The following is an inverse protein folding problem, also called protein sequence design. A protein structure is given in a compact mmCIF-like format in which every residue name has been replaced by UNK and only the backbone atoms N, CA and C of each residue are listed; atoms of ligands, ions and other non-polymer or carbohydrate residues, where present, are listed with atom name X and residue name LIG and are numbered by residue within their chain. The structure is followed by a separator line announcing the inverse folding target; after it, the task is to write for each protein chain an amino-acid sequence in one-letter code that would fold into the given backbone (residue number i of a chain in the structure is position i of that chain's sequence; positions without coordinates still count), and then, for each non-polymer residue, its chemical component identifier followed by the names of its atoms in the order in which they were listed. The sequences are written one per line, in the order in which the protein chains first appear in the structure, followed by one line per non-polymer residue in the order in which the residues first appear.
data_IF_247864060962
#
_entry.id   IF_247864060962
#
_cell.length_a   1.000
_cell.length_b   1.000
_cell.length_c   1.000
_cell.angle_alpha   90.00
_cell.angle_beta   90.00
_cell.angle_gamma   90.00
#
_symmetry.space_group_name_H-M   'P 1'
#
loop_
_entity.id
_entity.type
_entity.pdbx_description
1 polymer ?
#
# COMPACT_ATOMS: atom_id res chain seq x y z
N UNK A 1 49.22 8.57 -1.33
CA UNK A 1 47.60 7.71 -1.20
C UNK A 1 47.15 7.32 -2.04
N UNK A 2 47.65 5.68 -2.52
CA UNK A 2 47.27 4.92 -3.43
C UNK A 2 45.72 4.39 -3.50
N UNK A 3 45.00 5.27 -4.87
CA UNK A 3 43.84 4.51 -4.55
C UNK A 3 43.42 3.41 -5.19
N UNK A 4 42.69 2.88 -3.83
CA UNK A 4 42.27 1.40 -4.59
C UNK A 4 41.10 1.45 -6.03
N UNK A 5 41.85 0.49 -6.85
CA UNK A 5 41.32 0.03 -8.12
C UNK A 5 40.07 0.60 -8.50
N UNK A 6 39.96 1.48 -9.96
CA UNK A 6 39.08 1.39 -10.85
C UNK A 6 38.28 0.25 -11.09
N UNK A 7 38.02 -0.97 -10.49
CA UNK A 7 37.83 -2.19 -11.52
C UNK A 7 36.77 -3.01 -10.31
N UNK A 8 35.84 -2.68 -9.74
CA UNK A 8 34.70 -3.13 -9.46
C UNK A 8 33.54 -3.88 -10.11
N UNK A 9 34.22 -5.01 -10.25
CA UNK A 9 33.08 -6.05 -11.15
C UNK A 9 31.55 -6.70 -10.20
N UNK A 10 30.92 -5.81 -11.55
CA UNK A 10 29.37 -5.63 -10.75
C UNK A 10 28.42 -6.94 -11.27
N UNK A 11 28.01 -7.82 -10.78
CA UNK A 11 26.47 -9.09 -11.16
C UNK A 11 25.37 -8.86 -10.77
N UNK A 12 24.67 -8.84 -11.63
CA UNK A 12 23.32 -8.69 -11.12
C UNK A 12 22.91 -10.22 -11.10
N UNK A 13 22.63 -11.12 -9.73
CA UNK A 13 21.64 -12.48 -9.56
C UNK A 13 20.52 -12.36 -9.62
N UNK A 14 19.83 -13.08 -10.51
CA UNK A 14 18.30 -13.45 -10.91
C UNK A 14 18.20 -14.81 -10.31
N UNK A 15 17.30 -14.78 -9.09
CA UNK A 15 17.03 -16.18 -8.72
C UNK A 15 15.21 -16.53 -8.97
N UNK A 16 14.87 -17.44 -9.13
CA UNK A 16 13.70 -17.98 -9.14
C UNK A 16 13.21 -18.35 -7.49
N UNK A 17 12.38 -17.37 -6.71
CA UNK A 17 12.31 -17.74 -5.28
C UNK A 17 11.22 -18.61 -5.21
N UNK A 18 10.81 -19.73 -4.77
CA UNK A 18 9.26 -20.50 -4.32
C UNK A 18 8.55 -19.83 -3.02
N UNK A 19 7.83 -19.31 -3.86
CA UNK A 19 6.98 -18.50 -2.83
C UNK A 19 6.47 -19.36 -1.91
N UNK A 20 6.10 -19.40 -0.41
CA UNK A 20 5.50 -19.73 0.36
C UNK A 20 3.74 -19.74 0.18
N UNK A 21 3.09 -20.82 0.32
CA UNK A 21 1.52 -20.73 0.59
C UNK A 21 0.78 -19.31 1.45
N UNK A 22 1.90 -19.44 2.54
CA UNK A 22 1.40 -18.70 3.23
C UNK A 22 1.85 -17.17 2.77
N UNK A 23 2.50 -17.21 2.49
CA UNK A 23 3.06 -15.52 1.91
C UNK A 23 2.50 -14.93 1.05
N UNK A 24 1.85 -16.32 -0.11
CA UNK A 24 1.33 -15.88 -1.49
C UNK A 24 -0.63 -15.51 -0.78
N UNK A 25 -1.05 -16.19 0.19
CA UNK A 25 -2.19 -15.45 0.95
C UNK A 25 -2.02 -14.43 1.95
N UNK A 26 -1.05 -14.02 2.15
CA UNK A 26 -0.69 -12.85 2.75
C UNK A 26 -0.44 -11.37 1.77
N UNK A 27 0.02 -12.16 0.86
CA UNK A 27 0.20 -10.44 -0.56
C UNK A 27 -1.22 -10.38 -1.24
N UNK A 28 -1.93 -11.51 -1.48
CA UNK A 28 -3.45 -11.40 -1.98
C UNK A 28 -4.18 -10.09 -1.10
N UNK A 29 -4.68 -10.69 0.24
CA UNK A 29 -5.12 -10.52 1.39
C UNK A 29 -4.53 -8.51 1.37
N UNK A 30 -3.50 -8.25 1.44
CA UNK A 30 -2.89 -7.11 1.44
C UNK A 30 -3.46 -6.13 0.08
N UNK A 31 -3.76 -7.18 -1.45
CA UNK A 31 -3.53 -6.48 -2.53
C UNK A 31 -5.05 -5.88 -2.34
N UNK A 32 -6.16 -6.95 -1.66
CA UNK A 32 -7.47 -7.14 -1.45
C UNK A 32 -7.72 -5.67 -0.92
N UNK A 33 -7.11 -5.92 0.43
CA UNK A 33 -7.05 -4.82 1.38
C UNK A 33 -6.49 -3.29 0.94
N UNK A 34 -5.83 -3.06 0.71
CA UNK A 34 -4.91 -2.03 -0.26
C UNK A 34 -5.95 -1.48 -1.49
N UNK A 35 -6.91 -2.10 -2.45
CA UNK A 35 -7.89 -1.78 -3.13
C UNK A 35 -9.42 -1.03 -2.42
N UNK A 36 -9.22 -1.83 -0.93
CA UNK A 36 -10.46 -1.47 -0.67
C UNK A 36 -10.32 -0.19 0.06
N UNK A 37 -9.41 0.12 0.65
CA UNK A 37 -9.00 1.24 1.59
C UNK A 37 -8.83 2.36 0.67
N UNK A 38 -8.45 1.77 -0.68
CA UNK A 38 -8.16 2.99 -1.59
C UNK A 38 -9.61 3.33 -1.86
N UNK A 39 -10.49 2.69 -2.37
CA UNK A 39 -11.75 3.16 -2.92
C UNK A 39 -12.42 4.14 -1.30
N UNK A 40 -12.14 3.19 -0.13
CA UNK A 40 -13.36 3.75 0.48
C UNK A 40 -12.48 4.86 0.62
N UNK A 41 -11.27 5.64 0.68
CA UNK A 41 -10.95 7.23 0.73
C UNK A 41 -11.40 7.90 -0.23
N UNK A 42 -11.17 7.64 -1.26
CA UNK A 42 -11.92 8.42 -2.19
C UNK A 42 -13.43 8.83 -1.95
N UNK A 43 -13.97 7.72 -1.59
CA UNK A 43 -15.61 7.96 -1.58
C UNK A 43 -16.17 8.78 -0.17
N UNK A 44 -14.78 8.53 1.40
CA UNK A 44 -15.43 9.02 2.58
C UNK A 44 -15.04 10.34 2.76
N UNK A 45 -13.32 10.17 2.24
CA UNK A 45 -12.66 11.56 2.67
C UNK A 45 -12.20 12.38 1.38
N UNK A 46 -12.91 13.69 1.57
CA UNK A 46 -13.26 14.51 0.63
C UNK A 46 -11.30 15.25 0.66
N UNK A 47 -10.94 15.28 1.55
CA UNK A 47 -9.58 16.05 1.28
C UNK A 47 -8.76 15.28 2.26
N UNK A 48 -7.30 14.70 1.37
CA UNK A 48 -6.82 13.97 2.50
C UNK A 48 -5.43 14.57 3.16
N UNK A 49 -5.48 15.94 3.04
CA UNK A 49 -4.38 17.17 3.73
C UNK A 49 -4.97 17.35 4.72
N UNK A 50 -6.36 17.14 5.29
CA UNK A 50 -6.95 17.50 6.59
C UNK A 50 -6.22 16.84 7.87
N UNK A 51 -6.42 17.71 8.90
CA UNK A 51 -5.39 17.75 9.84
C UNK A 51 -6.17 16.65 10.41
N UNK A 52 -5.91 15.89 10.91
CA UNK A 52 -6.38 14.12 11.99
C UNK A 52 -6.81 13.34 11.22
N UNK A 53 -6.61 13.45 9.81
CA UNK A 53 -7.19 12.12 8.82
C UNK A 53 -6.87 10.76 8.92
N UNK A 54 -5.65 10.76 9.60
CA UNK A 54 -5.04 9.38 9.88
C UNK A 54 -5.72 9.27 11.01
N UNK A 55 -5.95 9.80 11.92
CA UNK A 55 -6.91 8.83 13.03
C UNK A 55 -8.68 8.48 12.77
N UNK A 56 -9.19 9.41 11.58
CA UNK A 56 -10.54 8.93 11.09
C UNK A 56 -10.20 7.74 10.38
N UNK A 57 -9.13 7.29 9.79
CA UNK A 57 -8.33 6.37 9.05
C UNK A 57 -8.66 4.82 9.70
N UNK A 58 -7.88 5.43 10.96
CA UNK A 58 -7.72 4.04 11.95
C UNK A 58 -8.65 3.54 12.77
N UNK A 59 -9.77 4.71 13.14
CA UNK A 59 -10.93 4.18 13.74
C UNK A 59 -11.73 3.52 13.10
N UNK A 60 -11.66 3.71 11.72
CA UNK A 60 -12.66 2.94 10.77
C UNK A 60 -12.59 1.92 10.24
N UNK A 61 -10.70 1.55 9.44
CA UNK A 61 -10.38 0.58 8.73
C UNK A 61 -9.44 -0.57 9.60
N UNK A 62 -9.28 -0.21 10.94
CA UNK A 62 -8.22 -1.01 11.40
C UNK A 62 -8.63 -1.98 11.85
N UNK A 63 -9.54 -2.16 12.43
CA UNK A 63 -10.40 -3.25 12.66
C UNK A 63 -10.99 -4.69 11.82
N UNK A 64 -11.26 -3.46 10.98
CA UNK A 64 -11.78 -4.28 9.43
C UNK A 64 -10.63 -4.86 8.41
N UNK A 65 -9.27 -4.31 8.73
CA UNK A 65 -8.54 -4.85 8.12
C UNK A 65 -8.15 -5.79 8.75
N UNK A 66 -7.68 -5.97 10.03
CA UNK A 66 -7.79 -6.95 10.78
C UNK A 66 -8.32 -8.15 10.64
N UNK A 67 -9.58 -8.21 11.16
CA UNK A 67 -10.28 -8.84 10.81
C UNK A 67 -10.86 -9.56 9.54
N UNK A 68 -11.20 -9.00 8.83
CA UNK A 68 -12.37 -9.04 6.94
C UNK A 68 -10.55 -9.80 6.45
N UNK A 69 -9.67 -9.28 6.55
CA UNK A 69 -8.50 -8.86 5.82
C UNK A 69 -7.59 -10.09 6.09
N UNK A 70 -7.42 -10.31 7.31
CA UNK A 70 -6.64 -11.01 8.25
C UNK A 70 -5.07 -10.78 8.05
N UNK A 71 -5.07 -9.29 8.26
CA UNK A 71 -3.44 -8.73 8.05
C UNK A 71 -3.11 -8.61 9.29
N UNK A 72 -1.49 -8.96 9.43
CA UNK A 72 -1.11 -8.61 11.11
C UNK A 72 -1.07 -6.85 11.47
N UNK A 73 -1.40 -7.00 12.83
CA UNK A 73 -1.58 -5.23 13.30
C UNK A 73 -0.73 -4.34 12.43
N UNK A 74 0.48 -4.93 12.39
CA UNK A 74 1.82 -3.54 11.95
C UNK A 74 1.10 -3.44 10.18
N UNK A 75 1.06 -4.82 9.77
CA UNK A 75 0.33 -4.91 7.74
C UNK A 75 -0.88 -3.85 8.35
N UNK A 76 -1.70 -3.91 8.59
CA UNK A 76 -3.00 -3.17 8.61
C UNK A 76 -2.74 -1.66 8.65
N UNK A 77 -1.94 -1.47 9.78
CA UNK A 77 -1.19 0.04 9.77
C UNK A 77 -0.89 0.85 8.39
N UNK A 78 -0.05 -0.73 8.08
CA UNK A 78 1.11 0.38 6.71
C UNK A 78 0.48 0.68 5.75
N UNK A 79 -0.89 -0.85 5.45
CA UNK A 79 -1.62 -1.01 4.57
C UNK A 79 -2.96 0.61 4.33
N UNK A 80 -3.45 0.91 5.67
CA UNK A 80 -3.77 2.35 4.90
C UNK A 80 -2.71 3.51 4.82
N UNK A 81 -2.02 3.35 5.71
CA UNK A 81 -1.06 4.80 5.39
C UNK A 81 -0.42 4.56 3.65
N UNK A 82 0.07 3.59 3.31
CA UNK A 82 0.72 3.10 1.98
C UNK A 82 -0.98 3.40 1.21
N UNK A 83 -2.18 3.40 1.61
CA UNK A 83 -3.23 3.80 0.49
C UNK A 83 -3.63 5.64 0.30
N UNK A 84 -3.45 5.93 1.88
CA UNK A 84 -3.73 7.71 1.74
C UNK A 84 -2.51 8.31 1.24
N UNK A 85 -1.01 7.30 0.93
CA UNK A 85 -0.05 7.95 0.00
C UNK A 85 -0.34 8.17 -0.94
N UNK A 86 -0.64 7.06 -1.76
CA UNK A 86 -1.48 6.90 -3.14
C UNK A 86 -2.31 7.51 -3.29
N UNK A 87 -3.50 8.08 -2.05
CA UNK A 87 -4.65 9.01 -2.22
C UNK A 87 -4.02 10.50 -2.35
N UNK A 88 -3.38 10.62 -1.34
CA UNK A 88 -2.82 11.94 -1.99
C UNK A 88 -1.66 12.32 -3.12
N UNK A 89 -1.29 11.15 -3.56
CA UNK A 89 -0.34 11.74 -5.02
C UNK A 89 -1.16 11.50 -5.91
N UNK A 90 -2.45 11.48 -6.10
CA UNK A 90 -3.36 11.22 -6.69
C UNK A 90 -3.90 12.22 -6.92
N UNK A 91 -4.46 13.14 -5.43
CA UNK A 91 -5.58 14.13 -5.31
C UNK A 91 -4.57 16.09 -5.43
N UNK A 92 -3.21 15.43 -5.47
CA UNK A 92 -2.39 16.63 -5.24
C UNK A 92 -1.82 16.56 -7.12
N UNK A 93 -2.34 15.98 -7.41
CA UNK A 93 -1.54 15.85 -9.42
C UNK A 93 -2.83 16.80 -10.23
N UNK A 94 -1.87 17.90 -10.60
CA UNK A 94 -2.75 19.04 -11.06
C UNK A 94 -3.60 18.69 -12.45
N UNK A 95 -3.00 17.50 -12.88
CA UNK A 95 -3.28 16.64 -14.41
C UNK A 95 -4.61 15.89 -14.19
N UNK A 96 -5.09 15.63 -12.93
CA UNK A 96 -6.16 14.66 -12.14
C UNK A 96 -6.09 13.45 -12.99
N UNK A 97 -4.64 13.01 -13.81
CA UNK A 97 -4.77 11.66 -14.37
C UNK A 97 -5.96 10.58 -13.49
N UNK A 98 -5.70 9.32 -14.14
CA UNK A 98 -6.91 8.07 -14.14
C UNK A 98 -6.78 7.83 -12.80
N UNK A 99 -7.36 7.69 -12.02
CA UNK A 99 -7.27 7.23 -10.64
C UNK A 99 -7.10 5.61 -10.70
N UNK A 100 -6.45 5.01 -9.98
CA UNK A 100 -6.04 3.87 -9.48
C UNK A 100 -7.16 2.77 -10.33
N UNK A 101 -7.18 2.15 -11.11
CA UNK A 101 -8.29 1.05 -10.91
C UNK A 101 -8.32 0.28 -9.69
N UNK A 102 -9.29 0.61 -9.47
CA UNK A 102 -9.41 0.24 -7.80
C UNK A 102 -11.00 -0.80 -8.30
N UNK A 103 -10.93 -1.88 -8.64
CA UNK A 103 -12.59 -2.68 -8.94
C UNK A 103 -13.25 -2.74 -7.47
N UNK A 104 -14.48 -1.91 -7.32
CA UNK A 104 -15.43 -1.89 -6.05
C UNK A 104 -15.02 -3.74 -6.05
N UNK A 105 -14.96 -4.05 -4.65
CA UNK A 105 -14.94 -5.17 -4.02
C UNK A 105 -16.55 -5.96 -4.24
N UNK A 106 -16.42 -6.90 -4.97
CA UNK A 106 -17.79 -7.38 -5.15
C UNK A 106 -18.09 -8.40 -3.52
N UNK A 107 -19.17 -7.90 -2.97
CA UNK A 107 -19.12 -8.51 -1.69
C UNK A 107 -19.46 -9.99 -1.95
#
# INVERSE_FOLDING_TARGET
MTRRGDKAIRATVSMKIALSEPLLVLVNNYVKALRFTLFWLKEIVPNPNEKRVISKIHEELYTRLREEYNLPSKVAEDCYRDALSIYKSWYNNPKEGRFPRVYKPTV
#
